data_IF_611394999496
#
_entry.id   IF_611394999496
#
_cell.length_a   1.000
_cell.length_b   1.000
_cell.length_c   1.000
_cell.angle_alpha   90.00
_cell.angle_beta   90.00
_cell.angle_gamma   90.00
#
_symmetry.space_group_name_H-M   'P 1'
#
loop_
_entity.id
_entity.type
_entity.pdbx_description
1 polymer ?
#
# COMPACT_ATOMS: atom_id res chain seq x y z
N UNK A 1 -30.81 1.78 2.43
CA UNK A 1 -29.60 2.65 1.30
C UNK A 1 -29.45 1.61 0.74
N UNK A 2 -29.41 2.00 -0.31
CA UNK A 2 -28.64 0.78 -1.40
C UNK A 2 -26.80 1.11 -0.95
N UNK A 3 -25.59 0.53 -0.78
CA UNK A 3 -24.31 1.04 -0.41
C UNK A 3 -24.11 1.18 -1.95
N UNK A 4 -22.97 2.11 -1.91
CA UNK A 4 -22.36 2.29 -3.16
C UNK A 4 -21.03 1.39 -3.40
N UNK A 5 -20.24 1.55 -4.34
CA UNK A 5 -18.94 0.88 -4.59
C UNK A 5 -17.80 1.70 -3.41
N UNK A 6 -18.08 2.89 -3.51
CA UNK A 6 -17.60 3.88 -2.34
C UNK A 6 -17.42 3.57 -1.13
N UNK A 7 -18.55 2.88 -0.68
CA UNK A 7 -18.92 2.53 0.46
C UNK A 7 -18.33 1.11 0.86
N UNK A 8 -18.49 0.34 0.10
CA UNK A 8 -18.00 -1.12 -0.32
C UNK A 8 -16.32 -1.11 0.75
N UNK A 9 -15.72 0.02 -0.47
CA UNK A 9 -13.92 0.13 -0.20
C UNK A 9 -13.78 0.83 1.43
N UNK A 10 -14.30 1.70 1.80
CA UNK A 10 -14.72 2.43 2.76
C UNK A 10 -14.86 1.00 3.97
N UNK A 11 -15.92 0.60 3.86
CA UNK A 11 -16.01 -0.79 5.00
C UNK A 11 -14.98 -1.54 4.86
N UNK A 12 -14.18 -1.94 3.69
CA UNK A 12 -13.39 -3.35 3.55
C UNK A 12 -11.87 -2.61 4.32
N UNK A 13 -11.67 -1.60 4.02
CA UNK A 13 -10.53 -0.56 4.72
C UNK A 13 -10.72 -0.39 6.49
N UNK A 14 -12.02 -0.15 6.84
CA UNK A 14 -12.27 -0.72 8.06
C UNK A 14 -12.40 -1.75 8.73
N UNK A 15 -12.44 -2.30 7.66
CA UNK A 15 -12.30 -4.02 8.56
C UNK A 15 -10.86 -4.35 8.33
N UNK A 16 -9.89 -4.29 7.42
CA UNK A 16 -8.43 -4.03 7.03
C UNK A 16 -7.65 -3.11 8.72
N UNK A 17 -8.20 -2.40 8.63
CA UNK A 17 -7.60 -1.92 9.84
C UNK A 17 -7.59 -2.07 11.65
N UNK A 18 -9.03 -2.41 11.54
CA UNK A 18 -9.48 -3.31 12.64
C UNK A 18 -9.07 -4.50 12.85
N UNK A 19 -8.95 -5.64 12.17
CA UNK A 19 -8.79 -7.00 12.00
C UNK A 19 -7.43 -7.62 11.21
N UNK A 20 -6.97 -6.60 10.30
CA UNK A 20 -5.64 -6.77 9.29
C UNK A 20 -5.89 -8.04 8.19
N UNK A 21 -5.47 -7.77 7.12
CA UNK A 21 -5.87 -8.31 5.94
C UNK A 21 -6.49 -9.39 5.78
N UNK A 22 -5.55 -10.72 6.59
CA UNK A 22 -5.63 -11.69 7.03
C UNK A 22 -7.48 -12.34 7.33
N UNK A 23 -8.07 -11.37 8.20
CA UNK A 23 -9.43 -11.56 8.22
C UNK A 23 -9.98 -10.63 7.41
N UNK A 24 -9.13 -9.99 6.74
CA UNK A 24 -10.58 -8.92 5.64
C UNK A 24 -11.06 -9.74 4.63
N UNK A 25 -12.20 -10.28 4.65
CA UNK A 25 -13.47 -11.22 3.80
C UNK A 25 -14.44 -10.43 3.23
N UNK A 26 -14.93 -11.17 2.35
CA UNK A 26 -16.35 -10.25 1.42
C UNK A 26 -17.30 -10.51 2.01
N UNK A 27 -17.51 -11.41 3.32
CA UNK A 27 -18.25 -12.18 4.30
C UNK A 27 -17.84 -10.88 5.72
N UNK A 28 -16.78 -10.33 5.87
CA UNK A 28 -16.71 -9.72 7.39
C UNK A 28 -17.02 -8.30 6.69
N UNK A 29 -16.47 -7.88 5.33
CA UNK A 29 -16.95 -6.51 4.75
C UNK A 29 -18.73 -6.59 4.54
N UNK A 30 -19.39 -7.40 3.93
CA UNK A 30 -20.56 -7.68 4.28
C UNK A 30 -21.21 -6.82 5.54
N UNK A 31 -20.78 -7.82 6.65
CA UNK A 31 -20.95 -7.80 8.01
C UNK A 31 -20.61 -6.10 8.31
N UNK A 32 -19.92 -5.57 8.27
CA UNK A 32 -19.82 -4.22 8.56
C UNK A 32 -20.71 -3.63 8.30
N UNK A 33 -20.99 -3.83 6.79
CA UNK A 33 -22.37 -2.73 6.27
C UNK A 33 -23.51 -3.26 6.47
N UNK A 34 -23.74 -4.14 7.68
CA UNK A 34 -25.01 -4.71 8.02
C UNK A 34 -25.76 -5.57 6.86
N UNK A 35 -25.47 -6.36 5.51
CA UNK A 35 -25.66 -6.51 4.48
C UNK A 35 -25.57 -8.14 4.07
N UNK A 36 -26.51 -8.49 3.02
CA UNK A 36 -25.71 -10.19 2.81
C UNK A 36 -24.93 -10.04 1.94
N UNK A 37 -23.44 -11.06 2.34
CA UNK A 37 -22.43 -11.36 0.84
C UNK A 37 -22.91 -10.58 -0.74
N UNK A 38 -23.92 -11.35 -1.00
CA UNK A 38 -24.53 -11.47 -2.18
C UNK A 38 -24.42 -10.05 -2.59
N UNK A 39 -25.06 -8.45 -1.75
CA UNK A 39 -25.31 -7.58 -2.32
C UNK A 39 -23.63 -6.55 -2.58
N UNK A 40 -22.59 -7.24 -1.93
CA UNK A 40 -21.49 -6.95 -2.54
C UNK A 40 -21.14 -7.39 -3.81
N UNK A 41 -21.36 -8.40 -4.53
CA UNK A 41 -21.11 -8.97 -5.77
C UNK A 41 -22.11 -8.11 -6.69
N UNK A 42 -22.58 -7.66 -6.58
CA UNK A 42 -23.15 -6.52 -7.29
C UNK A 42 -22.62 -4.87 -7.84
N UNK A 43 -21.40 -4.88 -6.86
CA UNK A 43 -20.48 -3.41 -6.54
C UNK A 43 -18.80 -4.01 -7.20
N UNK A 44 -18.47 -4.97 -6.52
CA UNK A 44 -17.20 -5.68 -6.40
C UNK A 44 -17.00 -7.20 -7.09
N UNK A 45 -16.53 -7.68 -7.91
CA UNK A 45 -17.22 -9.47 -8.29
C UNK A 45 -16.18 -10.18 -7.66
N UNK A 46 -15.28 -9.81 -6.87
CA UNK A 46 -14.43 -10.87 -6.28
C UNK A 46 -13.50 -9.78 -5.05
N UNK A 47 -12.82 -10.78 -4.55
CA UNK A 47 -11.87 -10.01 -3.17
C UNK A 47 -10.67 -9.56 -3.60
N UNK A 48 -10.29 -9.84 -4.79
CA UNK A 48 -9.19 -9.44 -5.61
C UNK A 48 -9.49 -8.16 -6.71
N UNK A 49 -10.45 -8.08 -6.84
CA UNK A 49 -11.08 -6.92 -7.43
C UNK A 49 -11.29 -5.53 -6.10
N UNK A 50 -11.72 -6.02 -5.06
CA UNK A 50 -12.18 -5.28 -3.86
C UNK A 50 -10.69 -4.90 -3.37
N UNK A 51 -9.54 -5.60 -3.10
CA UNK A 51 -7.91 -5.68 -2.95
C UNK A 51 -7.39 -4.50 -3.47
N UNK A 52 -8.05 -4.60 -5.21
CA UNK A 52 -7.10 -3.70 -5.59
C UNK A 52 -7.45 -2.31 -6.25
N UNK A 53 -9.18 -2.16 -5.37
CA UNK A 53 -9.92 -0.68 -5.19
C UNK A 53 -9.52 0.05 -3.88
N UNK A 54 -9.29 -0.85 -2.76
CA UNK A 54 -8.30 -0.92 -1.24
C UNK A 54 -6.75 -0.08 -1.66
N UNK A 55 -6.34 -0.78 -3.00
CA UNK A 55 -4.90 0.15 -2.86
C UNK A 55 -4.87 1.16 -3.70
N UNK A 56 -6.11 1.61 -4.56
CA UNK A 56 -6.04 2.66 -5.48
C UNK A 56 -6.36 3.59 -4.50
N UNK A 57 -7.30 3.66 -3.52
CA UNK A 57 -7.65 4.33 -2.48
C UNK A 57 -6.75 4.79 -1.45
N UNK A 58 -5.85 3.53 -1.19
CA UNK A 58 -4.60 4.24 -0.49
C UNK A 58 -3.93 4.68 -1.22
N UNK A 59 -3.56 4.69 -2.46
CA UNK A 59 -2.70 5.72 -3.00
C UNK A 59 -3.26 6.82 -3.97
N UNK A 60 -4.26 7.27 -3.62
CA UNK A 60 -5.32 8.36 -4.40
C UNK A 60 -4.60 9.49 -4.79
N UNK A 61 -4.23 9.96 -3.19
CA UNK A 61 -3.59 10.83 -3.02
C UNK A 61 -2.36 11.29 -2.74
N UNK A 62 -1.43 9.74 -2.98
CA UNK A 62 -0.01 10.34 -3.35
C UNK A 62 0.69 10.87 -4.27
N UNK A 63 1.69 12.31 -4.05
CA UNK A 63 1.98 12.81 -4.55
C UNK A 63 3.21 13.43 -4.19
N UNK A 64 4.25 14.05 -5.19
CA UNK A 64 5.53 14.44 -5.41
C UNK A 64 6.09 14.98 -5.98
N UNK A 65 7.11 15.74 -6.12
CA UNK A 65 7.49 16.56 -7.06
C UNK A 65 8.89 16.04 -7.89
N UNK A 66 9.74 14.84 -7.26
CA UNK A 66 10.67 13.92 -7.13
C UNK A 66 10.28 12.64 -6.95
N UNK A 67 10.94 11.68 -7.18
CA UNK A 67 11.16 10.50 -6.71
C UNK A 67 11.27 10.09 -5.52
N UNK A 68 11.72 10.74 -4.18
CA UNK A 68 11.89 10.83 -3.10
C UNK A 68 10.75 11.26 -2.60
N UNK A 69 10.46 12.65 -2.68
CA UNK A 69 8.99 12.66 -2.47
C UNK A 69 8.02 11.66 -2.68
N UNK A 70 7.81 11.38 -3.86
CA UNK A 70 7.00 9.97 -4.29
C UNK A 70 7.07 8.83 -3.35
N UNK A 71 8.13 8.08 -2.87
CA UNK A 71 8.54 6.94 -2.25
C UNK A 71 7.97 7.51 -0.76
N UNK A 72 8.23 8.73 -0.29
CA UNK A 72 7.99 9.16 1.00
C UNK A 72 6.24 8.94 1.24
N UNK A 73 5.60 9.54 0.25
CA UNK A 73 4.04 9.57 0.50
C UNK A 73 3.44 8.73 0.09
N UNK A 74 4.12 7.65 -0.80
CA UNK A 74 3.40 6.10 -0.73
C UNK A 74 3.95 5.40 0.48
N UNK A 75 4.86 5.23 1.12
CA UNK A 75 5.33 5.17 2.41
C UNK A 75 3.98 5.64 3.48
N UNK A 76 4.16 6.61 3.59
CA UNK A 76 3.10 7.06 4.68
C UNK A 76 1.76 7.00 4.10
N UNK A 77 1.28 6.89 3.05
CA UNK A 77 0.01 6.55 2.83
C UNK A 77 -0.34 4.88 3.43
N UNK A 78 0.69 3.85 2.78
CA UNK A 78 0.77 2.87 3.08
C UNK A 78 0.95 2.79 4.97
N UNK A 79 1.79 3.06 5.57
CA UNK A 79 1.54 3.93 6.99
C UNK A 79 0.68 3.85 7.34
N UNK A 80 0.10 4.57 7.25
CA UNK A 80 -1.48 5.00 7.57
C UNK A 80 -2.82 4.04 8.30
N UNK A 81 -2.81 2.56 7.22
CA UNK A 81 -3.55 2.00 7.45
C UNK A 81 -2.85 0.53 7.72
N UNK A 82 -3.01 -0.50 8.88
CA UNK A 82 -2.79 -1.63 9.18
C UNK A 82 -2.62 -2.75 7.80
N UNK A 83 -1.42 -2.93 7.87
CA UNK A 83 -0.96 -4.13 6.94
C UNK A 83 -1.73 -3.89 5.11
N UNK A 84 -1.43 -2.17 4.79
CA UNK A 84 -1.72 -1.16 3.68
C UNK A 84 -0.60 -1.35 3.10
N UNK A 85 0.68 -1.67 3.09
CA UNK A 85 2.06 -2.65 2.75
C UNK A 85 1.62 -3.22 1.60
N UNK A 86 1.14 -4.26 2.25
CA UNK A 86 0.93 -6.14 2.13
C UNK A 86 -0.56 -5.58 0.68
N UNK A 87 -1.29 -4.86 0.89
CA UNK A 87 -2.70 -4.75 0.38
C UNK A 87 -2.22 -4.11 -1.08
N UNK A 88 -1.19 -2.76 -1.01
CA UNK A 88 -0.36 -2.49 -2.36
C UNK A 88 0.28 -3.15 -3.03
N UNK A 89 0.88 -3.92 -2.29
CA UNK A 89 1.97 -4.75 -2.87
C UNK A 89 1.33 -5.89 -3.35
N UNK A 90 0.43 -6.25 -2.97
CA UNK A 90 -0.68 -7.60 -3.59
C UNK A 90 -1.00 -6.68 -4.92
N UNK A 91 -1.68 -5.64 -4.78
CA UNK A 91 -2.43 -5.21 -5.79
C UNK A 91 -1.18 -4.66 -6.88
N UNK A 92 -0.31 -4.02 -6.97
CA UNK A 92 1.22 -4.46 -7.84
C UNK A 92 1.69 -5.44 -8.63
N UNK A 93 1.71 -6.63 -7.79
CA UNK A 93 1.79 -7.70 -7.85
C UNK A 93 1.12 -8.38 -8.92
N UNK A 94 -0.35 -8.34 -8.88
CA UNK A 94 -1.19 -8.55 -9.55
C UNK A 94 -2.20 -7.77 -11.48
N UNK A 95 -0.74 -6.48 -10.85
CA UNK A 95 -0.84 -5.72 -12.08
C UNK A 95 -2.38 -4.98 -11.86
N UNK A 96 -3.03 -5.13 -10.69
CA UNK A 96 -4.94 -4.84 -10.56
C UNK A 96 -5.04 -3.11 -9.91
N UNK A 97 -3.60 -2.24 -9.46
CA UNK A 97 -3.72 -0.98 -9.51
C UNK A 97 -2.43 -0.32 -9.31
N UNK A 98 -2.05 1.08 -8.57
CA UNK A 98 -0.96 1.54 -8.38
C UNK A 98 -0.23 2.23 -9.34
N UNK A 99 -0.89 1.86 -10.38
CA UNK A 99 -0.29 2.49 -11.90
C UNK A 99 -0.19 3.89 -12.39
N UNK A 100 -0.74 4.55 -11.00
CA UNK A 100 -0.35 5.65 -11.30
C UNK A 100 1.21 5.91 -10.87
N UNK A 101 1.06 5.41 -10.22
CA UNK A 101 2.30 5.77 -8.85
C UNK A 101 3.52 5.62 -9.83
N UNK A 102 3.49 4.61 -10.27
CA UNK A 102 4.21 3.40 -10.64
C UNK A 102 4.66 4.37 -12.23
N UNK A 103 3.89 4.81 -12.79
CA UNK A 103 4.38 5.35 -14.39
C UNK A 103 4.56 7.05 -13.77
N UNK A 104 4.39 7.23 -12.97
CA UNK A 104 5.00 9.02 -12.73
C UNK A 104 6.75 8.70 -11.76
N UNK A 105 7.02 7.37 -10.87
CA UNK A 105 7.98 7.08 -10.77
C UNK A 105 9.19 6.67 -12.37
N UNK A 106 8.32 6.04 -13.55
CA UNK A 106 9.17 5.99 -14.29
C UNK A 106 9.44 7.33 -15.10
N UNK A 107 8.74 8.19 -15.35
CA UNK A 107 8.99 9.38 -15.77
C UNK A 107 9.93 10.04 -15.04
N UNK A 108 10.57 9.70 -14.02
CA UNK A 108 11.45 10.55 -13.31
C UNK A 108 12.85 9.60 -13.42
N UNK A 109 12.59 8.47 -12.87
CA UNK A 109 13.57 7.54 -13.00
C UNK A 109 13.97 6.15 -14.30
N UNK A 110 13.25 6.07 -15.03
CA UNK A 110 12.90 4.95 -15.86
C UNK A 110 12.35 4.14 -15.13
N UNK A 111 11.97 3.03 -15.95
CA UNK A 111 11.16 1.77 -15.41
C UNK A 111 11.61 0.91 -14.61
N UNK A 112 12.79 0.43 -14.42
CA UNK A 112 13.85 -0.28 -13.68
C UNK A 112 14.05 0.33 -12.54
N UNK A 113 14.27 1.71 -12.17
CA UNK A 113 14.43 2.53 -10.91
C UNK A 113 13.25 2.85 -10.76
N UNK A 114 11.89 3.09 -11.20
CA UNK A 114 10.84 3.20 -10.97
C UNK A 114 10.34 1.97 -10.45
N UNK A 115 10.20 0.55 -10.58
CA UNK A 115 9.78 -1.03 -10.31
C UNK A 115 11.13 -1.04 -9.20
N UNK A 116 12.42 -1.01 -8.88
CA UNK A 116 13.45 -1.15 -7.79
C UNK A 116 13.29 -0.10 -6.70
N UNK A 117 12.26 1.47 -6.72
CA UNK A 117 11.99 2.08 -5.85
C UNK A 117 10.42 1.79 -5.70
N UNK A 118 9.58 1.29 -5.95
CA UNK A 118 8.64 0.79 -5.50
C UNK A 118 8.60 -0.59 -4.96
N UNK A 119 9.57 -1.61 -5.23
CA UNK A 119 9.64 -2.74 -4.23
C UNK A 119 10.75 -2.47 -2.67
N UNK A 120 11.67 -1.61 -2.81
CA UNK A 120 11.53 -0.86 -1.96
C UNK A 120 11.24 -0.29 -1.21
N UNK A 121 10.18 0.56 -1.51
CA UNK A 121 9.19 1.19 -0.58
C UNK A 121 8.18 0.21 0.08
N UNK A 122 7.91 -0.81 -0.70
CA UNK A 122 6.81 -1.84 -0.69
C UNK A 122 7.34 -2.45 0.84
N UNK A 123 8.73 -3.27 0.43
CA UNK A 123 9.50 -4.24 1.59
C UNK A 123 9.89 -3.21 2.60
N UNK A 124 10.13 -2.05 2.96
CA UNK A 124 10.59 -1.67 3.92
C UNK A 124 9.74 -1.22 4.81
N UNK A 125 8.52 -0.91 4.18
CA UNK A 125 7.07 -0.08 4.66
C UNK A 125 6.75 -1.26 5.42
N UNK A 126 6.05 -2.50 4.47
CA UNK A 126 5.57 -4.02 5.45
C UNK A 126 7.06 -4.29 6.29
N UNK A 127 8.08 -4.51 6.13
CA UNK A 127 9.07 -4.53 7.88
C UNK A 127 8.71 -3.76 8.70
N UNK A 128 8.38 -2.18 8.68
CA UNK A 128 8.26 -1.50 9.14
C UNK A 128 6.95 -1.68 10.43
N UNK A 129 5.49 -2.06 9.40
CA UNK A 129 4.44 -2.32 10.29
C UNK A 129 4.84 -4.08 10.92
N UNK A 130 5.40 -4.55 10.20
CA UNK A 130 5.35 -5.93 11.23
C UNK A 130 6.15 -5.84 12.46
N UNK A 131 7.29 -5.01 12.52
CA UNK A 131 8.36 -4.48 13.51
C UNK A 131 7.57 -3.85 14.68
N UNK A 132 6.53 -2.67 14.43
CA UNK A 132 5.71 -1.80 15.29
C UNK A 132 4.85 -3.12 15.55
N UNK A 133 4.06 -3.88 15.20
CA UNK A 133 3.17 -4.74 15.50
C UNK A 133 3.50 -5.51 16.62
N UNK A 134 4.74 -6.22 15.65
CA UNK A 134 5.46 -6.69 17.02
C UNK A 134 5.74 -6.59 18.69
N UNK A 135 6.00 -5.24 18.56
CA UNK A 135 6.79 -4.82 19.43
C UNK A 135 5.33 -4.18 20.32
N UNK A 136 4.31 -3.67 19.40
CA UNK A 136 3.12 -3.01 20.37
C UNK A 136 2.17 -4.35 21.14
N UNK A 137 2.55 -5.61 20.75
CA UNK A 137 2.29 -7.01 21.77
C UNK A 137 3.51 -7.53 22.70
N UNK A 138 4.43 -6.46 22.37
CA UNK A 138 5.53 -6.46 23.73
C UNK A 138 6.28 -8.31 23.46
N UNK A 139 6.40 -8.38 22.20
CA UNK A 139 7.25 -9.47 21.59
C UNK A 139 8.68 -9.16 21.12
N UNK A 140 9.14 -7.65 21.03
CA UNK A 140 9.97 -7.21 20.36
C UNK A 140 10.27 -5.88 21.10
N UNK A 141 11.59 -5.27 21.59
CA UNK A 141 11.72 -3.45 21.94
C UNK A 141 11.49 -3.03 20.22
N UNK A 142 11.17 -1.86 20.53
CA UNK A 142 10.76 -0.83 19.56
C UNK A 142 11.86 -0.53 19.27
N UNK A 143 11.96 -0.34 17.36
CA UNK A 143 13.46 -0.18 16.52
C UNK A 143 12.90 1.50 16.57
N UNK A 144 13.64 2.66 17.09
CA UNK A 144 13.66 4.12 17.07
C UNK A 144 14.32 4.44 15.31
N UNK A 145 15.05 3.72 14.45
CA UNK A 145 15.68 4.37 13.62
C UNK A 145 14.56 3.56 12.77
N UNK A 146 13.93 3.08 12.41
CA UNK A 146 12.91 2.31 11.24
C UNK A 146 13.06 3.77 10.11
N UNK A 147 12.25 4.42 10.74
CA UNK A 147 12.37 6.01 9.34
C UNK A 147 13.49 6.57 9.00
N UNK A 148 14.74 6.59 9.52
CA UNK A 148 15.66 6.92 9.22
C UNK A 148 16.60 5.96 8.09
N UNK A 149 16.24 4.74 8.49
CA UNK A 149 17.02 4.02 7.75
C UNK A 149 16.20 3.61 6.37
N UNK A 150 15.06 4.22 6.15
CA UNK A 150 14.33 4.63 4.76
C UNK A 150 14.67 4.92 4.22
N UNK A 151 14.82 6.50 4.75
CA UNK A 151 15.59 7.59 4.30
C UNK A 151 17.16 7.31 3.48
N UNK A 152 18.06 6.47 4.47
CA UNK A 152 19.76 6.50 3.85
C UNK A 152 19.58 5.29 2.65
N UNK A 153 18.42 4.15 3.13
CA UNK A 153 18.31 3.65 1.86
C UNK A 153 17.79 4.00 0.50
N UNK A 154 16.82 4.68 0.60
CA UNK A 154 16.77 5.55 -0.68
C UNK A 154 17.56 6.70 -1.29
N UNK A 155 17.89 7.14 -0.47
CA UNK A 155 19.84 7.70 -0.45
C UNK A 155 20.47 6.52 -1.20
N UNK A 156 21.02 5.53 -0.80
CA UNK A 156 21.30 5.26 -1.73
C UNK A 156 21.17 4.50 -2.67
N UNK A 157 19.73 4.29 -3.26
CA UNK A 157 19.20 3.71 -4.56
C UNK A 157 19.15 4.84 -5.20
N UNK A 158 18.67 5.83 -4.77
CA UNK A 158 18.88 7.10 -6.39
C UNK A 158 20.03 7.42 -6.31
N UNK A 159 20.96 7.70 -5.62
CA UNK A 159 22.69 8.00 -6.04
C UNK A 159 22.91 7.21 -6.87
N UNK A 160 22.50 5.86 -6.82
CA UNK A 160 23.16 4.59 -7.47
C UNK A 160 22.45 4.63 -8.99
N UNK A 161 20.87 5.57 -9.18
CA UNK A 161 20.41 5.11 -10.21
C UNK A 161 20.98 6.81 -10.93
N UNK A 162 21.17 7.68 -10.44
CA UNK A 162 21.84 8.97 -11.00
C UNK A 162 23.48 8.76 -11.70
N UNK A 163 24.31 7.65 -11.26
CA UNK A 163 25.29 7.14 -11.24
C UNK A 163 25.76 6.54 -13.01
N UNK A 164 24.48 5.80 -13.11
CA UNK A 164 23.64 4.78 -14.26
C UNK A 164 24.25 5.91 -15.33
N UNK A 165 25.54 5.58 -16.43
CA UNK A 165 25.67 6.39 -17.93
C UNK A 165 24.60 6.11 -18.51
N UNK A 166 23.59 7.20 -19.26
CA UNK A 166 23.34 7.27 -20.41
C UNK A 166 23.27 6.01 -21.28
N UNK A 167 22.57 4.91 -21.52
CA UNK A 167 22.65 3.96 -22.58
C UNK A 167 22.59 4.88 -23.94
#
# INVERSE_FOLDING_TARGET
MANSLPDVVAAALRVLDSYGLEFCSMRRVASELEVQPSALYHHVPNKQTLLALMADELVSEVDGEDARSLCHALRSAMLAVRDGAEVVATASAFRLGVSGVEKRLADLVGDDGARTLLLFTFGHTQSTQTHRQASAVGAIEEDADLDNSFDRGLSIILTGLEARPAR
#
